data_IF_543955028958
#
_entry.id   IF_543955028958
#
_cell.length_a   1.000
_cell.length_b   1.000
_cell.length_c   1.000
_cell.angle_alpha   90.00
_cell.angle_beta   90.00
_cell.angle_gamma   90.00
#
_symmetry.space_group_name_H-M   'P 1'
#
loop_
_entity.id
_entity.type
_entity.pdbx_description
1 polymer ?
#
# COMPACT_ATOMS: atom_id res chain seq x y z
N UNK A 1 -24.28 -10.56 -48.39
CA UNK A 1 -22.84 -10.25 -46.91
C UNK A 1 -23.12 -9.17 -45.71
N UNK A 2 -23.59 -8.57 -45.89
CA UNK A 2 -24.14 -7.43 -44.40
C UNK A 2 -25.28 -8.28 -43.44
N UNK A 3 -26.11 -9.28 -44.65
CA UNK A 3 -27.49 -9.36 -44.16
C UNK A 3 -26.48 -11.16 -42.89
N UNK A 4 -25.90 -11.62 -43.60
CA UNK A 4 -24.78 -12.86 -42.91
C UNK A 4 -24.03 -12.51 -41.62
N UNK A 5 -23.68 -11.08 -42.16
CA UNK A 5 -22.66 -10.41 -40.50
C UNK A 5 -23.17 -10.09 -39.73
N UNK A 6 -24.66 -9.44 -39.75
CA UNK A 6 -25.67 -9.08 -38.78
C UNK A 6 -26.32 -10.40 -38.33
N UNK A 7 -26.41 -11.57 -39.04
CA UNK A 7 -26.77 -12.72 -38.34
C UNK A 7 -25.47 -13.07 -37.66
N UNK A 8 -24.72 -13.13 -37.91
CA UNK A 8 -23.44 -13.46 -37.18
C UNK A 8 -23.29 -12.85 -36.06
N UNK A 9 -23.26 -11.65 -35.72
CA UNK A 9 -23.42 -11.05 -34.66
C UNK A 9 -24.66 -11.30 -33.68
N UNK A 10 -26.06 -10.82 -34.16
CA UNK A 10 -27.09 -11.55 -33.49
C UNK A 10 -26.77 -13.13 -33.21
N UNK A 11 -26.22 -13.82 -33.23
CA UNK A 11 -25.89 -15.03 -32.85
C UNK A 11 -25.16 -15.13 -31.31
N UNK A 12 -23.97 -14.37 -31.93
CA UNK A 12 -23.48 -14.17 -30.52
C UNK A 12 -23.49 -13.51 -29.98
N UNK A 13 -24.41 -12.34 -29.56
CA UNK A 13 -25.79 -11.55 -28.76
C UNK A 13 -26.45 -12.57 -28.12
N UNK A 14 -26.73 -13.54 -28.89
CA UNK A 14 -28.06 -14.07 -28.20
C UNK A 14 -27.52 -15.60 -27.22
N UNK A 15 -26.51 -15.57 -26.85
CA UNK A 15 -25.68 -16.47 -26.35
C UNK A 15 -25.79 -16.16 -24.86
N UNK A 16 -27.13 -16.74 -23.93
CA UNK A 16 -27.44 -16.39 -22.69
C UNK A 16 -26.56 -17.50 -21.49
N UNK A 17 -26.06 -16.55 -21.35
CA UNK A 17 -25.36 -17.50 -19.67
C UNK A 17 -26.17 -17.84 -18.58
N UNK A 18 -26.36 -19.10 -18.40
CA UNK A 18 -27.06 -19.43 -17.06
C UNK A 18 -26.20 -18.62 -15.64
N UNK A 19 -26.48 -17.86 -15.34
CA UNK A 19 -26.62 -16.81 -13.85
C UNK A 19 -26.22 -17.85 -12.86
N UNK A 20 -25.53 -18.74 -12.59
CA UNK A 20 -25.09 -19.65 -11.19
C UNK A 20 -24.83 -19.10 -10.65
N UNK A 21 -25.21 -18.51 -9.14
CA UNK A 21 -24.97 -18.47 -7.87
C UNK A 21 -24.65 -19.71 -6.91
N UNK A 22 -23.19 -19.75 -6.62
CA UNK A 22 -23.45 -20.83 -5.48
C UNK A 22 -23.51 -20.32 -4.06
N UNK A 23 -23.55 -21.20 -2.80
CA UNK A 23 -23.56 -20.42 -1.72
C UNK A 23 -22.27 -19.27 -1.13
N UNK A 24 -21.40 -19.52 -1.57
CA UNK A 24 -20.25 -18.88 -1.53
C UNK A 24 -20.62 -17.37 -2.21
N UNK A 25 -20.57 -17.50 -3.44
CA UNK A 25 -20.86 -15.94 -4.08
C UNK A 25 -22.32 -15.67 -2.93
N UNK A 26 -22.96 -16.12 -2.79
CA UNK A 26 -24.57 -15.29 -2.12
C UNK A 26 -23.73 -14.65 -0.82
N UNK A 27 -22.95 -15.52 -0.09
CA UNK A 27 -22.03 -15.28 1.21
C UNK A 27 -21.59 -13.90 0.82
N UNK A 28 -20.77 -14.29 -0.21
CA UNK A 28 -19.58 -12.97 0.05
C UNK A 28 -20.19 -11.72 -0.77
N UNK A 29 -21.29 -12.15 -1.60
CA UNK A 29 -22.29 -10.58 -1.70
C UNK A 29 -22.32 -10.08 -0.21
N UNK A 30 -23.20 -10.72 0.55
CA UNK A 30 -23.91 -10.43 1.90
C UNK A 30 -22.64 -9.88 2.89
N UNK A 31 -21.32 -10.68 2.83
CA UNK A 31 -20.52 -9.87 3.46
C UNK A 31 -19.75 -8.67 2.58
N UNK A 32 -19.90 -7.99 1.44
CA UNK A 32 -19.52 -7.05 0.86
C UNK A 32 -20.56 -5.98 1.31
N UNK A 33 -21.95 -6.20 1.54
CA UNK A 33 -22.87 -5.36 1.47
C UNK A 33 -22.92 -5.15 3.05
N UNK A 34 -22.63 -6.25 3.86
CA UNK A 34 -22.40 -5.65 5.48
C UNK A 34 -21.25 -4.76 5.41
N UNK A 35 -19.77 -4.57 5.04
CA UNK A 35 -18.03 -4.30 4.76
C UNK A 35 -19.02 -2.63 4.86
N UNK A 36 -19.45 -2.67 3.58
CA UNK A 36 -20.41 -1.10 2.80
C UNK A 36 -21.64 0.13 3.84
N UNK A 37 -21.87 -1.42 4.46
CA UNK A 37 -23.17 -0.31 5.56
C UNK A 37 -22.10 -0.01 6.95
N UNK A 38 -21.13 -0.71 7.19
CA UNK A 38 -20.60 -0.72 8.38
C UNK A 38 -19.76 0.85 8.48
N UNK A 39 -20.40 1.50 9.61
CA UNK A 39 -19.17 2.95 9.76
C UNK A 39 -17.82 2.95 10.12
N UNK A 40 -17.78 1.46 10.56
CA UNK A 40 -16.18 1.06 11.08
C UNK A 40 -15.18 0.92 10.39
N UNK A 41 -13.52 1.24 10.64
CA UNK A 41 -12.73 0.79 9.42
C UNK A 41 -12.25 -0.60 10.12
N UNK A 42 -11.92 -1.29 8.64
CA UNK A 42 -11.62 -2.25 8.74
C UNK A 42 -9.67 -2.55 8.72
N UNK A 43 -9.04 -2.85 9.80
CA UNK A 43 -7.95 -2.47 9.97
C UNK A 43 -6.83 -4.21 9.72
N UNK A 44 -6.16 -4.32 8.24
CA UNK A 44 -5.39 -5.18 8.17
C UNK A 44 -4.06 -5.61 9.56
N UNK A 45 -3.96 -6.89 9.87
CA UNK A 45 -2.59 -6.69 10.94
C UNK A 45 -1.10 -7.22 9.76
N UNK A 46 -0.37 -7.08 10.64
CA UNK A 46 0.73 -7.63 10.20
C UNK A 46 1.40 -8.93 9.52
N UNK A 47 1.29 -9.37 10.64
CA UNK A 47 1.70 -11.50 10.30
C UNK A 47 0.34 -11.99 10.20
N UNK A 48 -0.79 -12.11 10.71
CA UNK A 48 -1.62 -12.61 10.24
C UNK A 48 -2.52 -12.34 9.35
N UNK A 49 -3.61 -12.97 9.16
CA UNK A 49 -4.89 -12.52 8.10
C UNK A 49 -6.02 -12.05 8.54
N UNK A 50 -5.82 -11.76 9.55
CA UNK A 50 -7.22 -11.16 10.85
C UNK A 50 -7.69 -9.44 10.15
N UNK A 51 -8.45 -9.18 10.66
CA UNK A 51 -8.94 -7.67 10.60
C UNK A 51 -9.45 -7.27 11.94
N UNK A 52 -9.49 -5.92 12.19
CA UNK A 52 -10.21 -5.42 13.36
C UNK A 52 -10.92 -4.34 12.93
N UNK A 53 -12.05 -4.20 13.71
CA UNK A 53 -13.08 -3.04 13.57
C UNK A 53 -12.10 -1.86 14.50
N UNK A 54 -12.15 -0.83 14.14
CA UNK A 54 -11.69 0.61 14.86
C UNK A 54 -13.06 1.76 14.43
N UNK A 55 -12.89 2.46 15.43
CA UNK A 55 -13.81 3.65 15.00
C UNK A 55 -12.44 4.64 14.35
N UNK A 56 -13.22 6.07 14.06
CA UNK A 56 -12.26 6.59 13.09
C UNK A 56 -11.03 7.69 14.12
N UNK A 57 -11.97 7.92 15.55
CA UNK A 57 -10.92 7.80 16.33
C UNK A 57 -9.99 7.49 16.78
N UNK A 58 -10.54 6.39 17.54
CA UNK A 58 -9.14 5.24 17.45
C UNK A 58 -8.25 4.97 16.63
N UNK A 59 -8.23 5.29 15.79
CA UNK A 59 -7.54 4.71 14.25
C UNK A 59 -6.81 6.17 14.28
N UNK A 60 -7.07 7.02 14.33
CA UNK A 60 -6.23 8.91 14.09
C UNK A 60 -5.39 8.86 15.47
N UNK A 61 -6.22 8.32 16.49
CA UNK A 61 -4.82 8.29 18.02
C UNK A 61 -3.95 7.41 17.50
N UNK A 62 -4.34 6.10 17.14
CA UNK A 62 -3.06 5.26 16.72
C UNK A 62 -2.18 5.48 15.66
N UNK A 63 -2.59 6.03 15.00
CA UNK A 63 -1.83 6.54 13.75
C UNK A 63 -0.67 7.86 14.31
N UNK A 64 -1.53 9.01 14.97
CA UNK A 64 -0.61 9.92 15.59
C UNK A 64 0.34 9.39 16.22
N UNK A 65 0.39 8.37 17.28
CA UNK A 65 1.28 8.02 18.11
C UNK A 65 2.63 7.33 17.17
N UNK A 66 2.34 6.69 16.17
CA UNK A 66 3.24 5.96 15.26
C UNK A 66 3.81 7.37 14.48
N UNK A 67 3.37 8.16 13.97
CA UNK A 67 3.78 8.92 12.96
C UNK A 67 4.70 9.60 14.26
N UNK A 68 4.20 10.19 15.74
CA UNK A 68 5.26 11.31 16.50
C UNK A 68 6.41 10.47 16.89
N UNK A 69 6.03 8.75 17.06
CA UNK A 69 7.44 8.07 17.61
C UNK A 69 8.57 7.97 16.54
N UNK A 70 7.54 7.72 15.49
CA UNK A 70 9.25 7.49 14.28
C UNK A 70 9.35 8.53 13.31
N UNK A 71 8.68 9.65 13.12
CA UNK A 71 9.04 10.79 11.82
C UNK A 71 8.97 12.19 12.95
N UNK A 72 9.40 13.28 12.41
CA UNK A 72 9.46 14.51 12.81
C UNK A 72 8.50 15.04 11.49
N UNK A 73 7.53 16.15 12.25
CA UNK A 73 6.66 16.47 11.43
C UNK A 73 7.53 17.80 10.40
N UNK A 74 7.01 18.00 9.47
CA UNK A 74 8.05 19.42 8.86
C UNK A 74 6.92 19.94 7.62
N UNK A 75 7.37 21.34 7.14
CA UNK A 75 6.53 22.24 6.91
C UNK A 75 6.88 21.40 4.92
N UNK A 76 6.30 21.71 3.83
CA UNK A 76 6.16 21.40 2.44
C UNK A 76 7.70 21.94 1.61
N UNK A 77 8.20 22.78 2.44
CA UNK A 77 9.69 23.44 1.66
C UNK A 77 10.31 22.56 2.09
N UNK A 78 10.39 22.43 3.33
CA UNK A 78 11.86 21.41 3.68
C UNK A 78 11.49 19.95 2.98
N UNK A 79 10.45 19.26 2.42
CA UNK A 79 10.50 17.84 2.00
C UNK A 79 10.81 18.57 0.28
N UNK A 80 10.49 19.30 0.16
CA UNK A 80 11.02 19.67 -1.43
C UNK A 80 12.47 20.00 -1.64
N UNK A 81 12.77 20.75 -0.88
CA UNK A 81 14.24 20.99 -0.68
C UNK A 81 15.17 19.26 -0.32
N UNK A 82 14.93 18.17 0.42
CA UNK A 82 14.95 17.04 0.40
C UNK A 82 14.88 16.60 -1.23
N UNK A 83 13.77 16.82 -1.19
CA UNK A 83 13.82 16.29 -3.20
C UNK A 83 14.64 16.58 -3.50
N UNK A 84 15.23 18.11 -3.84
CA UNK A 84 16.34 18.16 -4.68
C UNK A 84 17.52 17.34 -4.03
N UNK A 85 17.94 17.70 -2.70
CA UNK A 85 18.99 16.46 -2.27
C UNK A 85 19.42 15.29 -3.04
N UNK A 86 18.18 14.79 -2.92
CA UNK A 86 17.93 13.08 -3.06
C UNK A 86 18.49 13.21 -4.43
N UNK A 87 18.04 14.40 -5.39
CA UNK A 87 17.99 14.25 -6.70
C UNK A 87 19.49 13.97 -7.01
N UNK A 88 20.20 15.20 -6.37
CA UNK A 88 21.52 15.62 -6.73
C UNK A 88 22.65 14.26 -6.33
N UNK A 89 22.27 14.17 -5.12
CA UNK A 89 23.13 12.66 -4.80
C UNK A 89 22.77 11.32 -5.90
N UNK A 90 22.05 11.53 -6.27
CA UNK A 90 21.44 10.35 -7.26
C UNK A 90 22.23 10.71 -8.66
N UNK A 91 22.07 11.96 -8.70
CA UNK A 91 22.87 12.45 -10.26
C UNK A 91 24.53 11.84 -9.81
N UNK A 92 24.73 12.40 -9.13
CA UNK A 92 26.53 12.32 -8.44
C UNK A 92 26.59 10.35 -8.08
N UNK A 93 25.90 9.83 -8.52
CA UNK A 93 26.26 8.56 -8.40
C UNK A 93 25.72 7.73 -9.71
N UNK A 94 25.21 8.32 -10.34
CA UNK A 94 24.72 7.66 -11.85
C UNK A 94 23.30 6.57 -11.42
N UNK A 95 22.58 6.77 -10.91
CA UNK A 95 21.30 6.76 -10.41
C UNK A 95 20.00 6.97 -10.80
N UNK A 96 20.25 7.86 -11.75
CA UNK A 96 19.31 9.01 -12.02
C UNK A 96 18.11 7.92 -12.75
N UNK A 97 18.52 6.63 -13.52
CA UNK A 97 17.63 6.19 -14.43
C UNK A 97 17.23 4.93 -13.94
N UNK A 98 17.35 4.82 -12.20
CA UNK A 98 16.93 4.02 -11.66
C UNK A 98 16.20 4.55 -9.85
N UNK A 99 16.19 6.03 -10.19
CA UNK A 99 15.24 6.14 -8.81
C UNK A 99 14.44 7.08 -9.36
N UNK A 100 12.98 6.36 -9.18
CA UNK A 100 11.64 7.34 -9.45
C UNK A 100 11.60 8.50 -8.42
N UNK A 101 11.16 9.72 -8.70
CA UNK A 101 10.46 10.51 -7.94
C UNK A 101 9.22 10.24 -7.13
N UNK A 102 9.25 9.97 -5.64
CA UNK A 102 8.17 9.30 -4.86
C UNK A 102 6.77 10.28 -4.61
N UNK A 103 5.56 9.70 -5.56
CA UNK A 103 4.52 10.48 -5.43
C UNK A 103 4.11 10.52 -3.55
N UNK A 104 3.29 11.72 -3.80
CA UNK A 104 3.03 11.77 -2.34
C UNK A 104 1.75 11.36 -2.00
N UNK A 105 1.53 10.14 -0.62
CA UNK A 105 0.57 9.48 -0.64
C UNK A 105 0.68 9.51 1.20
N UNK A 106 -0.61 9.22 1.52
CA UNK A 106 -0.50 9.14 3.33
C UNK A 106 0.04 8.05 3.62
N UNK A 107 0.50 7.84 5.16
CA UNK A 107 0.59 6.84 6.23
C UNK A 107 -0.48 6.33 6.47
N UNK A 108 -0.39 5.08 6.51
CA UNK A 108 -1.51 4.09 6.89
C UNK A 108 -1.03 2.76 8.59
N UNK A 109 -1.76 2.71 9.03
CA UNK A 109 -1.12 1.73 9.72
C UNK A 109 -1.78 0.39 9.88
N UNK A 110 -0.96 -1.16 10.27
CA UNK A 110 -1.38 -2.04 10.55
C UNK A 110 -0.98 -2.58 11.89
N UNK A 111 -1.83 -3.63 12.70
CA UNK A 111 -1.97 -3.63 13.90
C UNK A 111 -1.06 -4.97 13.83
N UNK A 112 -0.72 -4.96 15.21
CA UNK A 112 0.02 -6.38 16.10
C UNK A 112 -0.03 -6.93 16.85
N UNK A 113 -1.38 -7.61 16.24
CA UNK A 113 -2.15 -8.94 16.96
C UNK A 113 -1.04 -9.86 18.09
N UNK A 114 -0.13 -10.11 16.90
CA UNK A 114 1.08 -11.48 17.82
C UNK A 114 1.89 -10.82 18.54
N UNK A 115 2.04 -9.73 19.14
CA UNK A 115 2.48 -9.07 20.63
C UNK A 115 1.08 -9.25 21.90
N UNK A 116 2.15 -9.21 22.76
CA UNK A 116 1.78 -9.54 24.27
C UNK A 116 1.09 -8.23 24.26
N UNK A 117 0.15 -8.83 25.37
CA UNK A 117 -0.97 -8.22 25.83
C UNK A 117 -1.53 -6.49 24.51
N UNK A 118 -1.87 -7.21 23.55
CA UNK A 118 -2.15 -6.78 22.17
C UNK A 118 -3.98 -5.94 22.72
N UNK A 119 -4.91 -6.91 23.17
CA UNK A 119 -6.05 -6.46 23.82
C UNK A 119 -6.22 -5.18 24.65
N UNK A 120 -5.30 -4.79 25.75
CA UNK A 120 -5.23 -3.66 26.09
C UNK A 120 -4.36 -2.50 25.74
N UNK A 121 -3.20 -3.21 24.96
CA UNK A 121 -2.39 -2.40 24.64
C UNK A 121 -1.62 -2.50 23.35
N UNK A 122 -2.78 -2.30 22.04
CA UNK A 122 -3.18 -2.53 20.66
C UNK A 122 -1.07 -1.78 19.71
N UNK A 123 -0.73 -2.18 19.63
CA UNK A 123 0.70 -2.16 19.21
C UNK A 123 0.50 -1.55 17.56
N UNK A 124 1.39 -0.79 16.40
CA UNK A 124 0.62 -0.50 15.26
C UNK A 124 1.83 -1.00 14.87
N UNK A 125 2.23 -1.38 13.34
CA UNK A 125 3.33 -0.58 12.27
C UNK A 125 2.49 -0.05 11.61
N UNK A 126 3.71 1.28 11.51
CA UNK A 126 3.38 2.66 10.78
C UNK A 126 4.09 1.78 9.16
N UNK A 127 3.39 2.41 8.08
CA UNK A 127 3.76 2.18 6.69
C UNK A 127 3.66 3.45 5.94
N UNK A 128 4.69 4.03 5.78
CA UNK A 128 5.02 4.82 4.84
C UNK A 128 5.18 4.91 3.55
N UNK A 129 4.48 5.06 2.36
CA UNK A 129 4.31 4.71 1.31
C UNK A 129 5.30 5.58 0.23
N UNK A 130 5.68 6.95 1.27
CA UNK A 130 6.51 7.92 0.68
C UNK A 130 8.13 7.86 1.21
N UNK A 131 8.47 6.45 1.35
CA UNK A 131 10.11 6.37 1.82
C UNK A 131 10.75 6.19 0.46
N UNK A 132 11.82 7.70 0.67
CA UNK A 132 12.59 7.45 -0.47
C UNK A 132 13.20 5.99 -1.03
N UNK A 133 13.46 6.13 -2.14
CA UNK A 133 14.26 4.70 -2.25
C UNK A 133 15.99 5.02 -2.10
N UNK A 134 16.44 5.47 -1.29
CA UNK A 134 17.83 5.60 -1.04
C UNK A 134 18.67 5.09 -0.72
N UNK A 135 17.67 3.79 -0.48
CA UNK A 135 18.49 2.12 -0.13
C UNK A 135 18.97 1.60 -1.13
N UNK A 136 18.96 2.06 -2.52
CA UNK A 136 19.91 1.64 -3.77
C UNK A 136 20.93 2.19 -3.52
N UNK A 137 21.40 3.59 -2.94
CA UNK A 137 22.34 4.19 -2.71
C UNK A 137 23.16 3.45 -2.18
N UNK A 138 22.73 2.79 -0.83
CA UNK A 138 23.67 1.84 -0.24
C UNK A 138 24.25 0.52 -0.51
N UNK A 139 23.31 -0.14 -1.68
CA UNK A 139 24.00 -1.33 -2.59
C UNK A 139 25.51 -0.80 -2.90
N UNK A 140 25.31 0.18 -3.91
CA UNK A 140 26.40 0.51 -4.84
C UNK A 140 27.57 0.84 -3.82
N UNK A 141 27.32 1.78 -2.70
CA UNK A 141 28.66 2.12 -2.28
C UNK A 141 28.81 0.73 -1.42
N UNK A 142 28.26 -0.16 -1.09
CA UNK A 142 28.71 -1.88 -0.81
C UNK A 142 29.58 -2.50 -1.83
N UNK A 143 28.99 -1.92 -3.34
CA UNK A 143 29.51 -2.90 -4.05
C UNK A 143 31.02 -2.31 -4.44
N UNK A 144 30.85 -0.99 -4.40
CA UNK A 144 31.80 -0.49 -4.44
C UNK A 144 33.61 -1.11 -3.64
N UNK A 145 32.79 -1.06 -2.31
CA UNK A 145 33.85 -1.81 -1.06
C UNK A 145 34.23 -2.92 -1.55
N UNK A 146 33.37 -4.19 -2.08
CA UNK A 146 33.27 -5.41 -2.21
C UNK A 146 34.34 -5.71 -3.17
N UNK A 147 34.22 -4.85 -4.52
CA UNK A 147 35.80 -4.64 -5.88
C UNK A 147 36.76 -4.13 -5.09
N UNK A 148 36.93 -3.31 -4.46
CA UNK A 148 38.21 -2.89 -3.92
C UNK A 148 39.20 -3.83 -2.99
N UNK A 149 38.20 -4.67 -2.19
CA UNK A 149 38.35 -5.88 -1.45
C UNK A 149 38.82 -7.32 -1.99
N UNK A 150 37.79 -7.53 -3.73
CA UNK A 150 38.51 -8.31 -4.42
C UNK A 150 39.73 -7.99 -5.62
N UNK A 151 39.84 -7.15 -5.66
CA UNK A 151 41.53 -6.84 -6.07
C UNK A 151 42.42 -6.90 -5.36
#
# INVERSE_FOLDING_TARGET
>A
MKEFEEGLINIIESVKFKHVRNSFQSKLKADINKIKQDKQLYIPTDKTNNYYKLNDTQYENLLNKCVIKEYRKTGAQATHEVAIEDKNIAERLDLTDRIETTAKREAFITLKDHKSNFQNKPTCRLINPCKPELGKVSKQKISHVINEVKA
#
